data_IF_777733668848
#
_entry.id   IF_777733668848
#
_cell.length_a   1.000
_cell.length_b   1.000
_cell.length_c   1.000
_cell.angle_alpha   90.00
_cell.angle_beta   90.00
_cell.angle_gamma   90.00
#
_symmetry.space_group_name_H-M   'P 1'
#
loop_
_entity.id
_entity.type
_entity.pdbx_description
1 polymer ?
#
# COMPACT_ATOMS: atom_id res chain seq x y z
N UNK A 1 -2.00 -22.08 -22.37
CA UNK A 1 -1.90 -20.98 -21.55
C UNK A 1 -0.39 -20.50 -21.28
N UNK A 2 0.27 -19.79 -22.05
CA UNK A 2 1.38 -19.20 -21.67
C UNK A 2 2.22 -18.27 -20.25
N UNK A 3 2.82 -19.02 -19.77
CA UNK A 3 2.96 -18.52 -18.01
C UNK A 3 3.80 -17.14 -18.07
N UNK A 4 4.42 -16.98 -19.59
CA UNK A 4 5.40 -15.84 -19.43
C UNK A 4 4.89 -14.27 -19.14
N UNK A 5 3.80 -14.05 -19.02
CA UNK A 5 3.08 -12.79 -18.97
C UNK A 5 2.54 -12.27 -17.99
N UNK A 6 3.25 -12.49 -17.17
CA UNK A 6 2.70 -11.74 -15.41
C UNK A 6 1.44 -11.47 -15.51
N UNK A 7 0.74 -11.69 -14.78
CA UNK A 7 -1.11 -11.71 -14.68
C UNK A 7 -0.85 -9.76 -14.07
N UNK A 8 -2.21 -8.96 -14.49
CA UNK A 8 -2.50 -8.07 -14.10
C UNK A 8 -2.90 -8.16 -12.38
N UNK A 9 -4.05 -8.60 -12.90
CA UNK A 9 -4.84 -9.43 -11.24
C UNK A 9 -3.97 -9.86 -10.36
N UNK A 10 -2.75 -10.75 -10.43
CA UNK A 10 -1.76 -11.02 -9.52
C UNK A 10 -0.90 -9.86 -8.79
N UNK A 11 -0.67 -9.27 -9.70
CA UNK A 11 0.17 -7.57 -8.97
C UNK A 11 -1.47 -7.12 -8.20
N UNK A 12 -2.35 -6.35 -8.65
CA UNK A 12 -3.52 -6.11 -7.41
C UNK A 12 -4.03 -6.81 -6.10
N UNK A 13 -3.66 -7.97 -6.59
CA UNK A 13 -3.87 -9.06 -5.20
C UNK A 13 -2.63 -8.56 -4.14
N UNK A 14 -1.53 -8.73 -5.04
CA UNK A 14 -0.22 -8.74 -4.09
C UNK A 14 -0.53 -6.83 -3.53
N UNK A 15 -0.63 -6.41 -4.33
CA UNK A 15 -0.70 -5.11 -4.21
C UNK A 15 -1.59 -4.34 -2.68
N UNK A 16 -2.82 -5.13 -2.97
CA UNK A 16 -3.61 -5.07 -1.65
C UNK A 16 -3.30 -5.44 -0.63
N UNK A 17 -3.21 -7.24 -0.87
CA UNK A 17 -3.27 -7.59 0.54
C UNK A 17 -1.80 -7.21 1.67
N UNK A 18 -0.50 -6.53 0.98
CA UNK A 18 0.25 -5.58 1.28
C UNK A 18 -0.46 -4.16 2.10
N UNK A 19 -0.71 -3.59 1.17
CA UNK A 19 -1.61 -2.49 1.89
C UNK A 19 -2.68 -2.68 2.94
N UNK A 20 -3.53 -3.95 3.10
CA UNK A 20 -4.29 -4.64 3.87
C UNK A 20 -3.54 -5.15 4.96
N UNK A 21 -2.37 -6.05 4.60
CA UNK A 21 -1.39 -6.34 6.47
C UNK A 21 -1.30 -5.08 7.02
N UNK A 22 -0.53 -4.02 5.54
CA UNK A 22 -0.36 -3.10 6.60
C UNK A 22 -1.17 -1.65 7.18
N UNK A 23 -2.81 -1.94 7.19
CA UNK A 23 -3.73 -1.02 7.81
C UNK A 23 -4.46 -1.99 9.09
N UNK A 24 -3.44 -3.43 8.38
CA UNK A 24 -4.04 -4.45 10.00
C UNK A 24 -3.03 -4.14 10.89
N UNK A 25 -1.64 -3.81 10.43
CA UNK A 25 -0.50 -3.76 11.57
C UNK A 25 -0.84 -2.37 12.00
N UNK A 26 -1.20 -1.16 11.67
CA UNK A 26 -1.70 -0.30 12.03
C UNK A 26 -2.31 -0.06 12.83
N UNK A 27 -3.78 -0.82 12.15
CA UNK A 27 -4.96 -0.92 13.38
C UNK A 27 -4.30 -1.53 14.70
N UNK A 28 -3.33 -2.69 14.91
CA UNK A 28 -3.32 -3.33 16.08
C UNK A 28 -2.17 -2.41 16.64
N UNK A 29 -1.41 -1.49 16.15
CA UNK A 29 -0.98 -0.57 16.70
C UNK A 29 -1.34 0.47 17.52
N UNK A 30 -2.24 1.24 16.68
CA UNK A 30 -4.06 2.04 17.55
C UNK A 30 -4.19 1.36 19.19
N UNK A 31 -4.88 -0.15 18.78
CA UNK A 31 -4.81 -0.75 20.22
C UNK A 31 -4.21 -0.91 20.79
N UNK A 32 -2.75 -0.86 20.87
CA UNK A 32 -2.03 -1.02 22.33
C UNK A 32 -1.01 0.05 22.06
N UNK A 33 -1.36 1.55 21.95
CA UNK A 33 -0.86 2.88 22.03
C UNK A 33 -1.37 3.27 22.95
N UNK A 34 -0.68 3.80 24.07
CA UNK A 34 -1.10 4.64 25.14
C UNK A 34 -1.51 6.52 23.86
N UNK A 35 -2.31 7.28 24.99
CA UNK A 35 -2.61 8.71 23.76
C UNK A 35 -1.52 9.65 23.75
N UNK A 36 -0.18 9.48 24.22
CA UNK A 36 0.98 10.16 24.14
C UNK A 36 1.51 10.26 22.83
N UNK A 37 1.35 8.59 22.24
CA UNK A 37 1.69 7.93 20.76
C UNK A 37 0.97 8.39 19.66
N UNK A 38 -0.30 8.96 19.75
CA UNK A 38 -1.24 9.28 19.02
C UNK A 38 -0.89 9.71 17.60
N UNK A 39 -0.01 10.58 18.04
CA UNK A 39 0.69 11.69 16.98
C UNK A 39 1.64 10.69 15.96
N UNK A 40 2.23 9.60 16.44
CA UNK A 40 2.93 8.54 16.08
C UNK A 40 2.08 8.05 14.84
N UNK A 41 1.03 7.18 15.14
CA UNK A 41 -0.16 6.59 14.69
C UNK A 41 -0.78 7.16 13.64
N UNK A 42 -1.36 8.53 13.79
CA UNK A 42 -1.79 9.22 13.59
C UNK A 42 -0.90 9.78 11.67
N UNK A 43 0.38 10.07 12.18
CA UNK A 43 1.41 9.76 10.88
C UNK A 43 1.48 8.55 10.26
N UNK A 44 1.40 7.60 10.95
CA UNK A 44 1.75 6.30 10.27
C UNK A 44 0.37 5.88 9.29
N UNK A 45 -0.81 5.95 10.25
CA UNK A 45 -2.10 5.60 9.13
C UNK A 45 -2.18 6.88 7.69
N UNK A 46 -1.96 8.20 7.68
CA UNK A 46 -1.92 9.11 6.87
C UNK A 46 -0.50 9.11 5.86
N UNK A 47 0.42 8.12 6.76
CA UNK A 47 2.44 7.92 6.05
C UNK A 47 1.46 6.54 4.95
N UNK A 48 0.75 6.00 5.40
CA UNK A 48 0.20 4.40 4.58
C UNK A 48 0.29 4.84 2.99
N UNK A 49 -0.18 5.73 2.83
CA UNK A 49 0.63 6.06 0.97
C UNK A 49 1.87 6.41 0.65
N UNK A 50 2.71 7.22 1.64
CA UNK A 50 4.27 6.59 1.57
C UNK A 50 4.79 5.59 1.86
N UNK A 51 4.52 4.84 2.88
CA UNK A 51 5.15 3.85 3.37
C UNK A 51 4.94 2.62 2.28
N UNK A 52 3.81 2.85 1.88
CA UNK A 52 3.63 2.07 0.50
C UNK A 52 5.07 1.77 -0.43
N UNK A 53 5.25 2.96 -0.10
CA UNK A 53 6.54 3.36 -1.60
C UNK A 53 7.46 2.18 -1.38
N UNK A 54 8.06 2.24 -0.10
CA UNK A 54 9.20 1.34 0.53
C UNK A 54 9.32 -0.50 0.35
N UNK A 55 8.09 -0.75 0.21
CA UNK A 55 7.92 -1.77 0.00
C UNK A 55 7.52 -2.02 -1.84
N UNK A 56 6.63 -1.16 -2.42
CA UNK A 56 6.24 -1.50 -3.33
C UNK A 56 7.08 -1.02 -4.60
N UNK A 57 8.37 -0.20 -4.25
CA UNK A 57 9.34 -0.17 -4.94
C UNK A 57 9.95 -1.38 -5.50
N UNK A 58 10.61 -1.83 -4.30
CA UNK A 58 10.86 -2.90 -4.67
C UNK A 58 10.36 -4.65 -5.20
N UNK A 59 9.35 -4.57 -4.99
CA UNK A 59 8.35 -5.40 -5.80
C UNK A 59 8.36 -4.95 -6.94
N UNK A 60 8.26 -3.82 -7.42
CA UNK A 60 8.28 -4.00 -8.94
C UNK A 60 9.28 -3.68 -9.65
N UNK A 61 10.46 -3.06 -9.12
CA UNK A 61 11.78 -3.64 -9.80
C UNK A 61 11.68 -4.95 -10.00
N UNK A 62 11.69 -6.07 -9.12
CA UNK A 62 11.68 -7.74 -8.78
C UNK A 62 11.08 -7.91 -10.30
N UNK A 63 9.62 -7.41 -10.50
CA UNK A 63 8.68 -7.96 -11.35
C UNK A 63 9.07 -7.37 -12.97
N UNK A 64 9.45 -6.46 -13.05
CA UNK A 64 9.81 -5.31 -13.71
C UNK A 64 11.65 -5.94 -14.44
N UNK A 65 12.19 -6.76 -13.66
CA UNK A 65 13.45 -7.74 -13.93
C UNK A 65 13.33 -8.97 -14.00
N UNK A 66 11.77 -9.51 -14.08
CA UNK A 66 11.67 -10.55 -14.26
C UNK A 66 10.72 -11.33 -15.48
N UNK A 67 10.83 -9.88 -16.19
CA UNK A 67 9.33 -9.64 -17.52
C UNK A 67 8.29 -9.48 -16.90
N UNK A 68 7.87 -9.91 -15.81
CA UNK A 68 6.17 -10.08 -15.64
C UNK A 68 6.16 -8.11 -15.39
N UNK A 69 6.17 -7.52 -16.49
CA UNK A 69 5.45 -6.07 -16.74
C UNK A 69 4.12 -5.88 -16.49
N UNK A 70 2.73 -6.91 -16.67
CA UNK A 70 1.91 -6.45 -16.80
C UNK A 70 1.41 -6.94 -14.95
N UNK A 71 2.03 -7.72 -13.80
CA UNK A 71 2.29 -7.84 -12.72
C UNK A 71 2.45 -6.51 -12.19
N UNK A 72 3.69 -6.39 -12.29
CA UNK A 72 4.38 -4.56 -12.31
C UNK A 72 3.25 -3.31 -12.36
N UNK A 73 2.68 -3.55 -13.67
CA UNK A 73 1.26 -2.21 -13.68
C UNK A 73 0.74 -2.48 -12.74
N UNK A 74 0.02 -3.81 -12.48
CA UNK A 74 -1.34 -4.22 -11.04
C UNK A 74 -0.87 -3.70 -10.02
N UNK A 75 0.70 -3.91 -9.44
CA UNK A 75 1.22 -3.32 -8.34
C UNK A 75 1.07 -2.30 -8.06
N UNK A 76 1.36 -1.22 -8.93
CA UNK A 76 0.97 0.39 -9.09
C UNK A 76 -0.14 0.31 -9.37
N UNK A 77 -1.13 -0.11 -10.02
CA UNK A 77 -2.53 0.35 -9.97
C UNK A 77 -3.27 0.42 -8.62
N UNK A 78 -2.85 -1.09 -7.87
CA UNK A 78 -2.87 -0.94 -6.55
C UNK A 78 -2.67 0.43 -5.68
N UNK A 79 -1.43 0.06 -5.55
CA UNK A 79 -0.70 1.29 -4.61
C UNK A 79 -1.11 2.80 -4.95
N UNK A 80 -1.82 3.19 -6.20
CA UNK A 80 -2.21 4.63 -6.95
C UNK A 80 -3.70 4.55 -6.07
N UNK A 81 -4.04 3.47 -5.95
CA UNK A 81 -5.84 3.62 -5.41
C UNK A 81 -5.57 3.55 -4.26
N UNK A 82 -4.59 2.86 -3.71
CA UNK A 82 -4.35 3.12 -1.85
C UNK A 82 -4.24 4.62 -1.56
N UNK A 83 -3.01 4.89 -2.71
CA UNK A 83 -3.13 6.54 -2.25
C UNK A 83 -4.07 7.37 -2.29
N UNK A 84 -4.77 7.67 -3.15
CA UNK A 84 -5.82 8.60 -3.28
C UNK A 84 -6.56 8.32 -2.33
N UNK A 85 -7.21 7.11 -1.89
CA UNK A 85 -8.13 6.64 -0.62
C UNK A 85 -7.42 6.91 0.61
N UNK A 86 -6.39 6.86 1.15
CA UNK A 86 -5.56 7.75 1.80
C UNK A 86 -5.55 8.94 1.69
N UNK A 87 -5.24 9.88 1.13
CA UNK A 87 -5.30 11.18 0.98
C UNK A 87 -6.45 11.80 0.93
N UNK A 88 -8.03 11.09 0.22
CA UNK A 88 -9.06 11.50 0.47
C UNK A 88 -9.52 11.26 1.63
N UNK A 89 -9.35 9.80 2.55
CA UNK A 89 -9.27 10.12 4.10
C UNK A 89 -8.51 11.46 4.96
N UNK A 90 -7.76 11.64 4.45
CA UNK A 90 -6.99 12.47 5.28
C UNK A 90 -7.44 13.89 5.03
N UNK A 91 -7.92 14.47 3.66
CA UNK A 91 -8.17 15.65 3.08
C UNK A 91 -9.69 15.95 3.96
N UNK A 92 -9.98 15.00 4.18
CA UNK A 92 -12.06 14.88 4.99
C UNK A 92 -11.46 15.12 6.40
N UNK A 93 -10.24 14.29 6.81
CA UNK A 93 -10.26 14.66 8.37
C UNK A 93 -9.53 16.09 8.81
N UNK A 94 -8.70 16.69 7.82
CA UNK A 94 -7.98 17.67 7.98
C UNK A 94 -8.92 19.00 8.16
N UNK A 95 -10.36 18.67 7.54
CA UNK A 95 -11.05 19.87 7.37
C UNK A 95 -12.03 19.95 8.54
N UNK A 96 -11.53 19.64 9.80
CA UNK A 96 -12.45 19.70 11.32
C UNK A 96 -11.10 20.33 11.91
#
# INVERSE_FOLDING_TARGET
MNNHEGSIGVGLLIGWGLNLAEAGLSFLALRNVDLDKLIYVFVLVGGVGLIQLVYILPLYVIFRRQGKAATAKGLVIAACVTAFLNCTCWGLFGRF
#
